data_IF_389560792904
#
_entry.id   IF_389560792904
#
_cell.length_a   1.000
_cell.length_b   1.000
_cell.length_c   1.000
_cell.angle_alpha   90.00
_cell.angle_beta   90.00
_cell.angle_gamma   90.00
#
_symmetry.space_group_name_H-M   'P 1'
#
loop_
_entity.id
_entity.type
_entity.pdbx_description
1 polymer ?
#
# COMPACT_ATOMS: atom_id res chain seq x y z
N UNK A 1 -23.43 -10.25 2.72
CA UNK A 1 -23.43 -11.24 1.41
C UNK A 1 -22.70 -10.55 0.80
N UNK A 2 -22.96 -9.10 -0.15
CA UNK A 2 -21.84 -8.54 -0.85
C UNK A 2 -20.23 -8.28 -0.37
N UNK A 3 -20.15 -8.09 0.91
CA UNK A 3 -18.86 -8.21 1.45
C UNK A 3 -17.87 -9.74 1.31
N UNK A 4 -18.81 -10.62 1.39
CA UNK A 4 -17.87 -12.12 1.08
C UNK A 4 -17.94 -12.40 -0.17
N UNK A 5 -18.69 -11.50 -1.09
CA UNK A 5 -18.30 -12.17 -2.17
C UNK A 5 -17.23 -11.01 -2.88
N UNK A 6 -17.25 -9.86 -2.41
CA UNK A 6 -15.50 -9.29 -3.17
C UNK A 6 -14.58 -9.91 -2.10
N UNK A 7 -14.57 -10.31 -0.78
CA UNK A 7 -13.92 -10.90 -0.92
C UNK A 7 -13.21 -12.33 -1.21
N UNK A 8 -13.98 -13.08 -1.84
CA UNK A 8 -13.68 -14.32 -2.19
C UNK A 8 -13.58 -14.37 -3.78
N UNK A 9 -14.03 -12.52 -4.08
CA UNK A 9 -13.07 -12.82 -5.45
C UNK A 9 -11.46 -12.25 -5.60
N UNK A 10 -11.24 -11.44 -4.51
CA UNK A 10 -10.25 -10.57 -4.27
C UNK A 10 -9.49 -11.40 -4.08
N UNK A 11 -9.71 -12.59 -3.54
CA UNK A 11 -8.36 -13.29 -2.53
C UNK A 11 -9.03 -15.09 -2.28
N UNK A 12 -7.68 -15.70 -2.39
CA UNK A 12 -8.50 -17.06 -2.21
C UNK A 12 -9.19 -17.39 -1.68
N UNK A 13 -9.56 -16.88 -0.12
CA UNK A 13 -10.44 -17.08 0.50
C UNK A 13 -11.95 -17.77 0.16
N UNK A 14 -12.12 -19.35 0.26
CA UNK A 14 -13.20 -19.46 -0.59
C UNK A 14 -14.60 -20.01 0.58
N UNK A 15 -15.73 -18.91 -0.14
CA UNK A 15 -17.15 -18.72 0.59
C UNK A 15 -17.54 -19.61 -0.06
N UNK A 16 -18.26 -20.30 0.69
CA UNK A 16 -19.26 -20.91 1.02
C UNK A 16 -20.67 -20.73 -0.32
N UNK A 17 -21.12 -21.23 -1.01
CA UNK A 17 -21.90 -21.52 -2.10
C UNK A 17 -23.49 -20.61 -2.01
N UNK A 18 -24.03 -20.64 -0.60
CA UNK A 18 -25.05 -20.39 -0.04
C UNK A 18 -25.23 -18.55 -0.13
N UNK A 19 -23.46 -17.75 -0.14
CA UNK A 19 -23.29 -16.64 -0.01
C UNK A 19 -23.41 -16.10 -1.15
N UNK A 20 -23.31 -17.10 -2.62
CA UNK A 20 -23.36 -16.52 -3.97
C UNK A 20 -24.01 -15.70 -4.31
N UNK A 21 -24.07 -14.44 -4.72
CA UNK A 21 -24.56 -13.50 -5.25
C UNK A 21 -25.19 -13.96 -7.04
N UNK A 22 -26.48 -13.83 -7.14
CA UNK A 22 -27.21 -13.76 -8.27
C UNK A 22 -26.76 -13.16 -9.37
N UNK A 23 -26.56 -13.86 -11.24
CA UNK A 23 -26.08 -12.89 -11.75
C UNK A 23 -26.76 -11.64 -12.06
N UNK A 24 -25.94 -10.83 -12.27
CA UNK A 24 -26.10 -9.24 -12.42
C UNK A 24 -26.02 -8.39 -10.92
N UNK A 25 -26.24 -9.04 -9.50
CA UNK A 25 -25.70 -8.34 -8.70
C UNK A 25 -24.19 -8.02 -8.20
N UNK A 26 -23.44 -8.51 -9.17
CA UNK A 26 -22.29 -8.43 -8.34
C UNK A 26 -21.80 -7.00 -8.57
N UNK A 27 -21.82 -6.50 -9.47
CA UNK A 27 -21.67 -4.45 -9.42
C UNK A 27 -21.49 -4.52 -8.02
N UNK A 28 -23.12 -4.58 -6.95
CA UNK A 28 -22.66 -4.15 -5.82
C UNK A 28 -21.74 -4.42 -4.96
N UNK A 29 -20.71 -5.45 -5.06
CA UNK A 29 -19.39 -5.66 -4.05
C UNK A 29 -18.59 -4.78 -4.36
N UNK A 30 -18.26 -3.70 -5.40
CA UNK A 30 -17.35 -2.76 -6.25
C UNK A 30 -17.58 -2.00 -4.69
N UNK A 31 -18.02 -1.48 -3.97
CA UNK A 31 -17.79 -0.63 -2.95
C UNK A 31 -17.09 -1.46 -1.63
N UNK A 32 -17.06 -2.84 -1.59
CA UNK A 32 -16.07 -3.56 -0.58
C UNK A 32 -14.86 -3.65 -0.64
N UNK A 33 -14.31 -2.99 -2.56
CA UNK A 33 -12.90 -3.82 -2.79
C UNK A 33 -12.06 -3.03 -1.93
N UNK A 34 -12.04 -1.56 -1.58
CA UNK A 34 -11.08 -1.04 -1.27
C UNK A 34 -10.93 -1.61 0.27
N UNK A 35 -12.33 -1.81 1.19
CA UNK A 35 -12.36 -2.67 2.37
C UNK A 35 -11.31 -3.93 2.38
N UNK A 36 -11.42 -4.83 1.37
CA UNK A 36 -11.21 -6.38 0.96
C UNK A 36 -9.44 -5.95 1.48
N UNK A 37 -9.16 -4.82 0.58
CA UNK A 37 -7.76 -4.39 0.70
C UNK A 37 -7.25 -3.96 1.38
N UNK A 38 -8.55 -3.12 2.57
CA UNK A 38 -7.78 -3.07 4.14
C UNK A 38 -7.63 -4.43 4.70
N UNK A 39 -8.39 -5.57 4.73
CA UNK A 39 -8.39 -6.36 5.21
C UNK A 39 -7.04 -7.52 4.87
N UNK A 40 -6.83 -6.80 3.60
CA UNK A 40 -5.45 -8.02 3.30
C UNK A 40 -4.31 -7.39 3.66
N UNK A 41 -3.93 -6.17 3.19
CA UNK A 41 -3.49 -5.12 3.90
C UNK A 41 -2.92 -5.54 5.82
N UNK A 42 -3.84 -5.74 6.56
CA UNK A 42 -4.02 -5.80 7.94
C UNK A 42 -3.44 -7.43 8.23
N UNK A 43 -3.96 -8.45 7.60
CA UNK A 43 -3.44 -9.91 7.90
C UNK A 43 -1.85 -9.53 7.02
N UNK A 44 -1.61 -9.29 6.46
CA UNK A 44 -0.25 -9.00 5.30
C UNK A 44 0.87 -8.32 6.70
N UNK A 45 0.31 -7.45 7.71
CA UNK A 45 1.01 -6.81 8.62
C UNK A 45 0.54 -7.74 10.12
N UNK A 46 -0.23 -8.60 10.23
CA UNK A 46 0.25 -9.76 11.30
C UNK A 46 1.00 -10.59 10.84
N UNK A 47 1.08 -10.98 9.41
CA UNK A 47 1.94 -11.80 8.70
C UNK A 47 3.46 -11.31 9.18
N UNK A 48 4.00 -9.82 8.51
CA UNK A 48 4.94 -9.29 8.61
C UNK A 48 5.32 -9.44 10.60
N UNK A 49 4.51 -9.06 11.36
CA UNK A 49 4.99 -9.30 13.08
C UNK A 49 5.24 -10.87 13.17
N UNK A 50 4.51 -12.15 12.59
CA UNK A 50 5.03 -13.25 13.11
C UNK A 50 6.24 -13.24 12.47
N UNK A 51 6.52 -13.17 11.29
CA UNK A 51 7.54 -13.35 10.29
C UNK A 51 9.27 -12.99 10.91
N UNK A 52 8.77 -11.69 11.71
CA UNK A 52 9.47 -10.66 12.23
C UNK A 52 9.86 -11.88 13.48
N UNK A 53 9.72 -12.56 14.14
CA UNK A 53 10.24 -13.26 15.18
C UNK A 53 11.05 -14.77 15.03
N UNK A 54 11.33 -14.27 13.41
CA UNK A 54 12.56 -15.76 13.05
C UNK A 54 13.08 -14.94 11.72
N UNK A 55 12.84 -14.54 11.13
CA UNK A 55 13.59 -13.92 10.19
C UNK A 55 14.36 -12.64 9.99
N UNK A 56 15.45 -12.05 9.41
CA UNK A 56 15.77 -10.77 9.08
C UNK A 56 15.18 -9.90 8.16
N UNK A 57 15.04 -8.68 8.07
CA UNK A 57 14.39 -7.90 7.58
C UNK A 57 14.05 -8.13 5.99
N UNK A 58 15.29 -8.12 4.99
CA UNK A 58 14.88 -8.51 4.23
C UNK A 58 14.00 -9.82 3.55
N UNK A 59 13.75 -10.66 4.03
CA UNK A 59 13.98 -12.25 4.23
C UNK A 59 12.04 -11.79 4.35
N UNK A 60 11.50 -11.41 5.80
CA UNK A 60 10.31 -10.75 6.02
C UNK A 60 9.99 -9.94 4.52
N UNK A 61 10.20 -8.96 3.90
CA UNK A 61 9.68 -8.11 3.19
C UNK A 61 9.40 -8.86 2.12
N UNK A 62 10.51 -9.95 1.85
CA UNK A 62 10.18 -10.80 0.57
C UNK A 62 9.26 -11.66 0.61
N UNK A 63 9.19 -12.25 1.78
CA UNK A 63 8.15 -13.05 2.42
C UNK A 63 6.27 -12.21 2.32
N UNK A 64 6.42 -11.20 2.69
CA UNK A 64 5.40 -10.34 2.63
C UNK A 64 5.24 -9.69 1.02
N UNK A 65 5.60 -9.69 0.50
CA UNK A 65 5.01 -9.65 -1.21
C UNK A 65 4.54 -10.62 -1.61
N UNK A 66 5.92 -11.56 -1.49
CA UNK A 66 4.85 -12.93 -1.57
C UNK A 66 3.54 -13.60 -1.05
N UNK A 67 3.30 -13.27 0.11
CA UNK A 67 2.17 -13.38 0.43
C UNK A 67 1.13 -12.79 0.32
N UNK A 68 1.10 -10.95 0.02
CA UNK A 68 0.09 -10.92 -0.66
C UNK A 68 -0.06 -11.46 -2.28
N UNK A 69 0.58 -11.78 -2.84
CA UNK A 69 0.50 -12.17 -4.09
C UNK A 69 -0.15 -13.74 -3.84
N UNK A 70 0.00 -14.43 -2.87
CA UNK A 70 -0.24 -15.41 -2.61
C UNK A 70 -1.62 -15.58 -2.14
N UNK A 71 -2.26 -14.66 -1.08
CA UNK A 71 -3.61 -14.39 -0.61
C UNK A 71 -4.15 -13.97 -1.87
N UNK A 72 -4.35 -12.71 -2.80
CA UNK A 72 -4.86 -12.32 -3.68
C UNK A 72 -4.84 -13.86 -4.65
N UNK A 73 -4.16 -14.20 -4.88
CA UNK A 73 -4.87 -15.83 -5.71
C UNK A 73 -3.85 -15.46 -7.40
N UNK A 74 -2.52 -13.97 -6.90
CA UNK A 74 -2.12 -13.73 -8.36
C UNK A 74 -2.96 -12.95 -8.91
N UNK A 75 -4.32 -12.43 -9.25
CA UNK A 75 -5.34 -11.92 -9.79
C UNK A 75 -4.88 -10.85 -10.54
N UNK A 76 -4.09 -10.01 -9.94
CA UNK A 76 -3.77 -8.57 -9.58
C UNK A 76 -2.54 -8.23 -10.86
N UNK A 77 -1.67 -9.55 -10.65
CA UNK A 77 -0.30 -9.69 -11.05
C UNK A 77 -0.42 -10.63 -12.37
N UNK A 78 -1.46 -11.22 -12.62
CA UNK A 78 -1.78 -12.00 -13.80
C UNK A 78 -2.48 -10.67 -14.70
N UNK A 79 -3.29 -9.72 -14.86
CA UNK A 79 -3.69 -8.36 -14.84
C UNK A 79 -2.36 -7.69 -15.43
N UNK A 80 -1.12 -7.26 -14.37
CA UNK A 80 -0.42 -6.14 -15.11
C UNK A 80 0.67 -7.77 -16.22
N UNK A 81 0.46 -8.82 -15.73
CA UNK A 81 1.53 -8.87 -16.86
C UNK A 81 0.99 -9.29 -18.64
N UNK A 82 -0.63 -9.48 -18.42
CA UNK A 82 -1.52 -9.27 -19.47
C UNK A 82 -1.66 -8.17 -20.25
N UNK A 83 -1.64 -7.07 -19.52
CA UNK A 83 -1.81 -5.84 -19.66
C UNK A 83 -0.48 -5.17 -20.77
N UNK A 84 0.90 -5.55 -20.20
CA UNK A 84 1.84 -5.29 -20.67
C UNK A 84 2.38 -6.15 -21.54
N UNK A 85 2.01 -7.51 -22.08
CA UNK A 85 2.02 -8.77 -23.25
C UNK A 85 1.36 -7.41 -24.17
N UNK A 86 -0.18 -7.67 -23.97
CA UNK A 86 -1.17 -7.11 -24.80
C UNK A 86 -0.87 -5.77 -25.22
N UNK A 87 -0.30 -4.44 -24.24
CA UNK A 87 0.41 -3.15 -24.49
C UNK A 87 1.15 -3.50 -25.72
N UNK A 88 2.70 -4.14 -25.53
CA UNK A 88 3.77 -3.78 -25.91
C UNK A 88 4.07 -5.06 -27.37
N UNK A 89 3.13 -6.19 -27.42
CA UNK A 89 3.42 -6.96 -28.38
C UNK A 89 2.09 -6.97 -29.60
N UNK A 90 1.06 -6.01 -28.95
CA UNK A 90 -0.53 -6.00 -29.99
C UNK A 90 0.04 -4.76 -30.98
N UNK A 91 0.92 -4.22 -31.25
CA UNK A 91 1.28 -2.97 -31.98
C UNK A 91 0.24 -1.88 -31.49
N UNK A 92 -0.08 -1.16 -32.39
CA UNK A 92 -1.44 -0.31 -32.71
C UNK A 92 -2.80 -0.83 -32.87
N UNK A 93 -2.76 -1.87 -33.25
CA UNK A 93 -4.04 -2.71 -33.23
C UNK A 93 -4.85 -3.22 -31.92
N UNK A 94 -6.24 -2.57 -31.99
CA UNK A 94 -6.85 -2.81 -30.59
C UNK A 94 -7.17 -4.65 -30.41
N UNK A 95 -7.16 -5.10 -31.76
CA UNK A 95 -7.80 -6.78 -31.89
C UNK A 95 -7.00 -7.15 -31.12
N UNK A 96 -5.11 -7.10 -31.89
CA UNK A 96 -4.74 -7.90 -31.74
C UNK A 96 -4.14 -7.76 -30.19
N UNK A 97 -3.96 -6.20 -29.62
CA UNK A 97 -3.83 -6.48 -28.10
C UNK A 97 -5.04 -7.00 -27.08
N UNK A 98 -6.12 -7.22 -27.50
CA UNK A 98 -7.13 -7.82 -26.63
C UNK A 98 -6.90 -9.84 -26.79
N UNK A 99 -6.76 -9.85 -28.34
CA UNK A 99 -6.03 -11.20 -28.39
C UNK A 99 -5.14 -11.86 -27.28
N UNK A 100 -4.00 -11.01 -27.69
CA UNK A 100 -2.95 -11.29 -26.88
C UNK A 100 -3.37 -11.51 -25.52
N UNK A 101 -3.39 -10.75 -24.48
CA UNK A 101 -4.44 -10.39 -23.29
C UNK A 101 -5.16 -11.58 -22.70
N UNK A 102 -5.94 -12.43 -23.92
CA UNK A 102 -6.96 -13.43 -23.74
C UNK A 102 -5.85 -14.93 -23.93
N UNK A 103 -4.49 -15.06 -24.67
CA UNK A 103 -4.44 -16.08 -25.01
C UNK A 103 -3.67 -17.19 -23.97
N UNK A 104 -3.23 -16.69 -22.44
CA UNK A 104 -2.91 -17.30 -21.33
C UNK A 104 -1.52 -17.36 -21.31
N UNK A 105 -0.55 -17.02 -22.71
CA UNK A 105 0.26 -17.13 -22.59
C UNK A 105 0.92 -16.17 -22.20
N UNK A 106 2.22 -16.45 -21.02
CA UNK A 106 2.85 -14.88 -21.02
C UNK A 106 4.10 -14.59 -21.93
N UNK A 107 4.17 -13.39 -22.22
CA UNK A 107 5.54 -12.72 -22.92
C UNK A 107 6.97 -12.58 -22.14
N UNK A 108 7.38 -11.73 -23.42
CA UNK A 108 8.86 -11.56 -22.28
C UNK A 108 8.21 -9.84 -21.59
N UNK A 109 7.12 -9.47 -22.33
CA UNK A 109 6.77 -7.88 -21.17
C UNK A 109 6.07 -8.13 -20.15
N UNK A 110 5.27 -9.33 -20.06
CA UNK A 110 4.32 -9.54 -18.84
C UNK A 110 5.50 -9.78 -18.14
N UNK A 111 6.49 -10.89 -18.40
CA UNK A 111 8.10 -11.31 -17.74
C UNK A 111 8.48 -10.37 -16.84
N UNK A 112 9.07 -9.19 -17.86
CA UNK A 112 9.50 -8.09 -17.15
C UNK A 112 8.68 -7.47 -16.38
N UNK A 113 7.98 -6.74 -16.50
CA UNK A 113 7.10 -6.17 -15.82
C UNK A 113 6.49 -6.75 -14.29
N UNK A 114 6.63 -7.59 -14.18
CA UNK A 114 6.02 -8.70 -13.09
C UNK A 114 7.77 -9.16 -12.21
N UNK A 115 8.74 -9.08 -12.61
CA UNK A 115 10.09 -9.01 -12.22
C UNK A 115 10.14 -7.18 -11.72
N UNK A 116 10.10 -6.51 -12.39
CA UNK A 116 10.04 -5.03 -11.97
C UNK A 116 9.69 -4.72 -10.85
N UNK A 117 7.83 -5.17 -11.05
CA UNK A 117 7.20 -5.16 -9.72
C UNK A 117 7.36 -5.18 -8.37
N UNK A 118 7.87 -6.81 -8.76
CA UNK A 118 8.37 -7.30 -7.31
C UNK A 118 9.50 -6.19 -6.59
N UNK A 119 10.80 -6.44 -7.61
CA UNK A 119 11.55 -5.69 -7.39
C UNK A 119 11.37 -4.56 -6.37
N UNK A 120 11.02 -3.75 -7.03
CA UNK A 120 10.48 -1.98 -6.83
C UNK A 120 9.17 -2.33 -5.08
N UNK A 121 7.88 -3.28 -4.92
CA UNK A 121 7.33 -3.58 -3.92
C UNK A 121 8.47 -4.20 -2.74
N UNK A 122 9.62 -4.74 -3.55
CA UNK A 122 10.46 -5.78 -2.43
C UNK A 122 11.42 -4.14 -1.42
N UNK A 123 12.36 -3.84 -2.72
CA UNK A 123 13.03 -2.55 -2.55
C UNK A 123 11.81 -1.55 -1.61
N UNK A 124 11.05 -0.57 -2.31
CA UNK A 124 10.57 0.09 -1.12
C UNK A 124 9.95 0.03 0.09
N UNK A 125 9.19 -1.20 0.30
CA UNK A 125 8.80 -1.53 1.91
C UNK A 125 9.82 -2.21 2.55
N UNK A 126 11.04 -2.17 1.96
CA UNK A 126 12.44 -2.55 2.77
C UNK A 126 13.10 -0.88 3.11
N UNK A 127 13.06 -0.08 2.11
CA UNK A 127 13.67 1.36 2.72
C UNK A 127 12.34 1.71 3.58
N UNK A 128 11.29 1.85 3.20
CA UNK A 128 10.32 2.11 4.39
C UNK A 128 10.42 1.69 5.79
N UNK A 129 10.59 0.55 5.56
CA UNK A 129 10.77 -0.15 7.04
C UNK A 129 11.96 0.19 7.67
N UNK A 130 13.14 0.15 6.79
CA UNK A 130 14.65 1.08 7.55
C UNK A 130 14.50 2.34 8.06
N UNK A 131 13.84 3.33 6.88
CA UNK A 131 13.67 4.51 7.40
C UNK A 131 12.95 5.02 8.37
N UNK A 132 11.52 4.19 8.65
CA UNK A 132 10.71 4.45 9.84
C UNK A 132 11.03 3.86 11.55
N UNK A 133 11.49 2.40 10.90
CA UNK A 133 11.89 1.77 12.09
C UNK A 133 13.13 2.23 12.94
N UNK A 134 14.24 1.81 11.70
CA UNK A 134 15.53 2.38 12.26
C UNK A 134 15.83 3.88 12.17
N UNK A 135 15.17 4.55 12.66
CA UNK A 135 15.46 6.39 12.99
C UNK A 135 17.11 6.82 12.79
N UNK A 136 17.94 7.02 11.74
CA UNK A 136 19.43 7.11 11.82
C UNK A 136 19.28 7.74 12.86
N UNK A 137 20.51 6.85 13.70
CA UNK A 137 21.08 7.60 14.64
C UNK A 137 22.06 8.93 14.49
N UNK A 138 21.76 9.99 13.82
CA UNK A 138 22.52 11.06 14.19
C UNK A 138 22.87 11.12 15.44
N UNK A 139 23.96 10.74 15.74
CA UNK A 139 24.57 10.61 17.23
C UNK A 139 26.20 10.24 16.85
N UNK A 140 26.97 11.25 15.67
CA UNK A 140 28.65 11.48 15.89
C UNK A 140 28.84 10.24 15.14
N UNK A 141 28.49 9.08 14.27
CA UNK A 141 29.53 8.28 13.84
C UNK A 141 28.92 8.75 11.89
N UNK A 142 29.96 9.15 11.46
CA UNK A 142 30.33 9.26 10.01
C UNK A 142 29.24 8.04 9.01
N UNK A 143 28.52 8.78 8.50
CA UNK A 143 27.64 8.08 7.65
C UNK A 143 27.82 6.98 6.37
N UNK A 144 29.74 6.54 6.64
CA UNK A 144 30.42 5.60 5.91
C UNK A 144 30.75 4.62 7.13
N UNK A 145 30.62 4.34 8.13
CA UNK A 145 31.11 3.34 9.01
C UNK A 145 30.02 2.75 9.84
N UNK A 146 28.70 3.34 10.10
CA UNK A 146 27.78 2.67 11.08
C UNK A 146 26.67 1.61 10.54
N UNK A 147 26.27 2.37 8.83
CA UNK A 147 25.09 1.17 8.09
C UNK A 147 25.69 0.15 7.94
N UNK A 148 27.32 -0.27 7.84
CA UNK A 148 27.69 -1.94 6.93
C UNK A 148 28.07 -2.45 8.54
N UNK A 149 28.95 -1.88 9.06
CA UNK A 149 29.01 -2.84 10.54
C UNK A 149 27.43 -3.11 11.49
N UNK A 150 26.89 -2.27 12.08
CA UNK A 150 26.10 -2.07 12.74
C UNK A 150 24.50 -3.10 11.98
N UNK A 151 24.49 -2.77 10.86
CA UNK A 151 23.64 -3.82 10.01
C UNK A 151 24.19 -5.23 10.18
N UNK A 152 25.40 -5.50 9.41
CA UNK A 152 25.80 -6.83 9.31
C UNK A 152 26.03 -7.36 10.71
N UNK A 153 26.17 -7.04 11.95
CA UNK A 153 26.26 -7.70 13.18
C UNK A 153 24.83 -8.01 13.79
N UNK A 154 23.74 -7.51 13.30
CA UNK A 154 22.61 -7.84 13.65
C UNK A 154 21.84 -8.29 12.47
N UNK A 155 22.02 -8.41 11.25
CA UNK A 155 21.56 -9.16 9.69
C UNK A 155 22.41 -10.91 10.37
N UNK A 156 22.47 -11.05 11.20
CA UNK A 156 23.38 -13.02 11.37
C UNK A 156 22.66 -13.00 12.37
N UNK A 157 21.94 -12.44 13.16
CA UNK A 157 21.44 -13.57 14.88
C UNK A 157 20.15 -13.13 15.01
N UNK A 158 19.38 -12.54 13.90
CA UNK A 158 17.88 -12.34 14.23
C UNK A 158 17.10 -11.99 15.35
N UNK A 159 17.82 -11.40 16.67
CA UNK A 159 17.91 -11.38 17.59
C UNK A 159 17.22 -9.71 17.98
N UNK A 160 17.41 -8.79 16.83
CA UNK A 160 17.19 -7.74 17.54
C UNK A 160 15.66 -7.24 17.37
N UNK A 161 14.84 -7.73 16.48
CA UNK A 161 13.88 -7.68 16.14
C UNK A 161 12.30 -8.04 17.28
N UNK A 162 12.69 -8.97 17.60
CA UNK A 162 12.06 -9.89 18.96
C UNK A 162 12.52 -9.19 19.48
N UNK A 163 13.53 -8.98 20.05
CA UNK A 163 14.42 -8.53 21.43
C UNK A 163 13.91 -7.54 21.63
N UNK A 164 14.11 -6.14 21.06
CA UNK A 164 14.03 -4.60 21.62
C UNK A 164 12.50 -4.64 21.40
N UNK A 165 12.08 -5.49 20.80
CA UNK A 165 9.91 -5.31 20.48
C UNK A 165 9.80 -5.51 21.70
N UNK A 166 9.70 -6.46 22.19
CA UNK A 166 9.63 -6.95 23.75
C UNK A 166 10.29 -6.44 25.14
N UNK A 167 11.59 -6.01 25.01
CA UNK A 167 12.66 -5.27 25.86
C UNK A 167 12.55 -3.82 26.02
N UNK A 168 11.14 -3.20 25.37
CA UNK A 168 10.80 -1.39 25.60
C UNK A 168 12.29 -0.68 25.66
N UNK A 169 13.31 -1.45 24.66
CA UNK A 169 14.78 -0.12 25.06
C UNK A 169 15.19 0.76 23.75
N UNK A 170 14.06 0.86 22.88
CA UNK A 170 13.84 2.20 22.13
C UNK A 170 12.25 2.49 21.56
N UNK A 171 11.85 3.80 22.44
CA UNK A 171 10.80 3.61 22.15
C UNK A 171 10.46 4.83 20.72
N UNK A 172 11.14 5.11 20.09
CA UNK A 172 11.61 5.51 18.72
C UNK A 172 11.15 4.35 17.98
N UNK A 173 11.08 2.99 18.39
CA UNK A 173 10.92 1.95 16.89
C UNK A 173 9.27 2.05 17.38
N UNK A 174 8.64 2.01 18.06
CA UNK A 174 6.86 1.93 18.11
C UNK A 174 6.11 2.23 17.14
N UNK A 175 6.63 4.03 17.22
CA UNK A 175 6.03 5.15 16.29
C UNK A 175 5.77 4.64 14.73
N UNK A 176 7.45 4.43 14.71
CA UNK A 176 8.23 4.00 13.13
C UNK A 176 7.42 2.69 12.43
N UNK A 177 6.91 1.71 13.69
CA UNK A 177 6.71 0.55 13.53
C UNK A 177 5.20 0.73 12.45
N UNK A 178 4.78 1.23 13.57
CA UNK A 178 3.02 1.47 13.40
C UNK A 178 2.83 2.30 12.09
N UNK A 179 3.62 3.74 12.25
CA UNK A 179 3.81 4.27 10.44
C UNK A 179 4.01 3.17 9.43
N UNK A 180 4.93 2.48 9.49
CA UNK A 180 5.22 1.47 7.96
C UNK A 180 3.92 0.60 8.10
N UNK A 181 3.41 -0.30 9.24
CA UNK A 181 2.68 -1.14 9.33
C UNK A 181 0.83 -0.56 8.48
N UNK A 182 0.91 0.81 8.91
CA UNK A 182 -0.48 1.84 8.83
C UNK A 182 0.23 1.52 6.44
N UNK A 183 1.15 2.48 6.42
CA UNK A 183 1.22 2.43 5.14
C UNK A 183 1.18 1.18 4.25
N UNK A 184 2.17 -0.20 4.79
CA UNK A 184 1.79 -1.46 4.30
C UNK A 184 0.06 -1.76 3.94
N UNK A 185 -0.55 -1.78 5.28
CA UNK A 185 -2.07 -2.13 5.49
C UNK A 185 -2.80 -1.49 4.28
N UNK A 186 -2.46 0.09 4.46
CA UNK A 186 -3.49 0.96 3.24
C UNK A 186 -3.02 0.97 1.91
N UNK A 187 -1.66 0.01 1.72
CA UNK A 187 -1.17 -0.08 -0.06
C UNK A 187 -2.27 -0.90 -0.57
N UNK A 188 -2.71 -2.14 -0.06
CA UNK A 188 -3.59 -2.87 -0.97
C UNK A 188 -5.03 -1.98 -0.61
N UNK A 189 -5.53 -1.50 -0.06
CA UNK A 189 -6.72 -0.97 0.30
C UNK A 189 -6.41 0.25 -1.03
N UNK A 190 -5.20 1.07 -1.27
CA UNK A 190 -4.90 2.07 -2.64
C UNK A 190 -5.19 1.77 -3.86
N UNK A 191 -4.69 0.58 -4.19
CA UNK A 191 -5.02 -0.67 -5.13
C UNK A 191 -6.41 -1.06 -5.66
N UNK A 192 -7.50 -1.08 -4.42
CA UNK A 192 -8.74 -1.46 -4.87
C UNK A 192 -9.24 -0.05 -4.82
N UNK A 193 -8.93 1.01 -4.27
CA UNK A 193 -9.35 2.15 -4.71
C UNK A 193 -9.30 2.88 -6.26
N UNK A 194 -8.37 2.49 -6.81
CA UNK A 194 -7.93 2.75 -8.30
C UNK A 194 -9.03 1.78 -8.89
N UNK A 195 -8.94 0.63 -8.52
CA UNK A 195 -10.15 -0.03 -9.79
C UNK A 195 -11.71 0.17 -9.13
N UNK A 196 -12.20 0.87 -8.04
CA UNK A 196 -13.37 1.62 -8.46
C UNK A 196 -13.59 3.02 -9.04
N UNK A 197 -12.49 3.76 -8.51
CA UNK A 197 -12.56 5.01 -9.46
C UNK A 197 -12.35 4.57 -10.80
N UNK A 198 -11.60 3.45 -11.72
CA UNK A 198 -11.76 3.19 -12.92
C UNK A 198 -13.08 2.49 -13.21
N UNK A 199 -13.22 1.84 -12.48
CA UNK A 199 -14.73 1.14 -13.16
C UNK A 199 -16.26 2.19 -12.77
N UNK A 200 -16.01 3.63 -12.21
CA UNK A 200 -16.83 4.64 -12.71
C UNK A 200 -16.33 5.55 -13.50
N UNK A 201 -15.25 5.92 -14.18
CA UNK A 201 -14.77 6.58 -15.09
C UNK A 201 -15.05 6.11 -16.05
N UNK A 202 -14.54 4.51 -16.98
CA UNK A 202 -14.97 4.31 -18.01
C UNK A 202 -15.68 3.20 -18.16
N UNK A 203 -16.17 3.07 -19.59
CA UNK A 203 -16.75 1.99 -20.22
C UNK A 203 -15.84 0.94 -20.43
N UNK A 204 -16.73 -0.38 -20.23
CA UNK A 204 -16.02 -1.73 -21.07
C UNK A 204 -15.54 -1.61 -22.33
N UNK A 205 -14.23 -2.14 -22.59
CA UNK A 205 -13.60 -2.50 -23.76
C UNK A 205 -14.51 -3.05 -24.59
N UNK A 206 -14.56 -4.43 -23.91
CA UNK A 206 -15.99 -5.54 -24.47
C UNK A 206 -17.33 -6.19 -24.03
N UNK A 207 -18.07 -5.11 -24.16
CA UNK A 207 -19.20 -5.29 -23.44
C UNK A 207 -19.99 -6.68 -23.65
N UNK A 208 -20.53 -7.14 -22.56
CA UNK A 208 -21.04 -8.88 -22.51
C UNK A 208 -20.28 -10.06 -22.31
N UNK A 209 -18.52 -9.41 -22.92
CA UNK A 209 -17.56 -10.84 -22.76
C UNK A 209 -16.59 -10.45 -21.84
N UNK A 210 -16.80 -9.57 -21.24
CA UNK A 210 -15.56 -8.91 -20.20
C UNK A 210 -15.61 -9.05 -18.52
N UNK A 211 -14.59 -9.45 -18.11
CA UNK A 211 -15.48 -9.72 -16.14
C UNK A 211 -15.62 -7.80 -15.62
N UNK A 212 -15.08 -7.15 -16.34
CA UNK A 212 -15.15 -5.52 -16.07
C UNK A 212 -16.98 -5.15 -16.12
N UNK A 213 -17.35 -6.12 -17.86
CA UNK A 213 -18.59 -5.51 -17.92
C UNK A 213 -20.10 -6.03 -16.95
N UNK A 214 -19.74 -7.45 -15.97
CA UNK A 214 -19.97 -7.63 -15.37
C UNK A 214 -20.26 -6.81 -13.89
N UNK A 215 -19.74 -6.24 -14.07
CA UNK A 215 -19.41 -5.09 -12.51
C UNK A 215 -19.91 -3.66 -12.94
N UNK A 216 -20.00 -3.64 -14.17
CA UNK A 216 -21.09 -2.28 -14.53
C UNK A 216 -22.37 -1.82 -14.99
N UNK A 217 -22.40 -1.86 -13.26
CA UNK A 217 -24.27 -1.34 -13.88
C UNK A 217 -24.43 0.25 -13.80
N UNK A 218 -25.33 0.65 -14.67
CA UNK A 218 -25.34 2.10 -14.71
C UNK A 218 -26.01 3.19 -13.72
N UNK A 219 -26.19 2.24 -12.44
CA UNK A 219 -27.33 3.25 -11.27
C UNK A 219 -26.11 3.46 -9.96
N UNK A 220 -25.20 3.07 -9.96
CA UNK A 220 -24.27 3.18 -8.44
C UNK A 220 -23.03 4.32 -8.28
N UNK A 221 -22.85 4.57 -9.09
CA UNK A 221 -21.32 5.26 -9.42
C UNK A 221 -21.08 6.41 -8.73
N UNK A 222 -21.98 7.54 -7.88
CA UNK A 222 -21.72 8.61 -7.08
C UNK A 222 -21.97 7.63 -5.90
N UNK A 223 -22.46 6.39 -5.44
CA UNK A 223 -21.92 5.88 -3.99
C UNK A 223 -20.72 5.68 -4.02
N UNK A 224 -20.00 5.14 -4.85
CA UNK A 224 -18.49 4.77 -5.29
C UNK A 224 -17.40 5.56 -4.61
N UNK A 225 -17.66 6.73 -5.12
CA UNK A 225 -16.78 7.99 -5.08
C UNK A 225 -16.64 8.10 -3.37
N UNK A 226 -17.99 8.50 -2.79
CA UNK A 226 -18.01 8.63 -1.69
C UNK A 226 -17.62 8.06 -0.65
N UNK A 227 -17.45 6.70 0.00
CA UNK A 227 -16.61 5.91 0.47
C UNK A 227 -15.06 5.62 0.32
N UNK A 228 -14.96 6.13 -0.88
CA UNK A 228 -13.56 6.13 -1.36
C UNK A 228 -12.69 6.79 -0.64
N UNK A 229 -13.04 8.54 -1.15
CA UNK A 229 -12.76 9.48 0.03
C UNK A 229 -12.86 9.61 1.33
N UNK A 230 -13.82 8.59 2.14
CA UNK A 230 -13.82 8.27 3.51
C UNK A 230 -11.76 8.01 4.30
N UNK A 231 -11.83 6.24 3.10
CA UNK A 231 -10.62 5.54 3.51
C UNK A 231 -9.39 6.30 3.56
N UNK A 232 -9.54 7.45 2.68
CA UNK A 232 -7.96 8.03 2.00
C UNK A 232 -7.69 9.25 3.18
N UNK A 233 -9.21 9.95 3.84
CA UNK A 233 -9.02 11.02 4.82
C UNK A 233 -8.97 10.37 5.92
N UNK A 234 -9.03 8.86 6.43
CA UNK A 234 -9.21 7.87 7.65
C UNK A 234 -7.14 7.33 6.93
N UNK A 235 -6.58 7.41 6.04
CA UNK A 235 -5.26 7.04 6.38
C UNK A 235 -4.30 8.16 6.47
N UNK A 236 -4.63 9.75 5.62
CA UNK A 236 -4.08 10.70 5.72
C UNK A 236 -3.72 10.97 7.21
N UNK A 237 -5.27 10.95 8.23
CA UNK A 237 -4.98 11.13 9.66
C UNK A 237 -4.86 10.65 10.31
N UNK A 238 -4.35 9.09 10.07
CA UNK A 238 -3.74 8.47 10.77
C UNK A 238 -2.12 8.26 10.71
N UNK A 239 -1.79 8.89 9.34
CA UNK A 239 -0.44 8.83 9.11
C UNK A 239 0.22 9.89 9.49
N UNK A 240 -0.52 11.18 9.52
CA UNK A 240 0.08 12.58 10.30
C UNK A 240 0.10 12.07 11.86
N UNK A 241 -1.27 11.28 12.25
CA UNK A 241 -1.21 11.20 13.76
C UNK A 241 0.55 10.07 14.13
N UNK A 242 0.48 9.37 13.12
CA UNK A 242 1.55 8.61 13.83
C UNK A 242 2.90 8.90 13.44
N UNK A 243 3.21 9.86 12.29
CA UNK A 243 4.23 10.86 12.03
C UNK A 243 5.03 11.86 13.06
N UNK A 244 3.76 12.53 13.70
CA UNK A 244 3.38 13.23 14.31
C UNK A 244 4.43 12.83 15.80
N UNK A 245 3.89 11.55 16.16
CA UNK A 245 4.47 10.65 17.51
C UNK A 245 6.12 10.89 17.40
N UNK A 246 5.86 9.99 16.03
CA UNK A 246 7.22 9.89 15.55
C UNK A 246 8.62 10.76 15.53
N UNK A 247 8.03 12.17 14.86
CA UNK A 247 8.80 13.25 15.25
C UNK A 247 8.53 13.64 16.48
N UNK A 248 7.79 14.15 17.21
CA UNK A 248 8.35 13.84 18.85
C UNK A 248 9.23 13.77 19.06
N UNK A 249 9.19 12.24 19.05
CA UNK A 249 9.75 11.25 19.70
C UNK A 249 11.55 11.53 19.41
N UNK A 250 11.57 11.46 18.00
CA UNK A 250 13.05 11.92 18.01
C UNK A 250 13.43 13.47 18.49
N UNK A 251 12.45 14.91 18.33
CA UNK A 251 12.88 15.84 19.32
C UNK A 251 13.14 15.78 20.55
N UNK A 252 12.57 14.44 21.43
CA UNK A 252 12.62 14.28 22.68
C UNK A 252 13.99 13.59 23.22
N UNK A 253 14.56 12.95 22.25
CA UNK A 253 15.52 11.92 22.31
C UNK A 253 16.68 12.80 22.79
N UNK A 254 17.00 13.93 22.97
CA UNK A 254 17.97 14.70 23.13
C UNK A 254 18.47 14.86 24.47
N UNK A 255 16.71 14.68 25.21
CA UNK A 255 17.17 15.28 26.74
C UNK A 255 17.12 14.13 27.77
N UNK A 256 17.44 13.03 27.11
CA UNK A 256 17.79 11.77 28.33
C UNK A 256 16.82 11.07 28.94
N UNK A 257 15.45 11.08 28.53
CA UNK A 257 14.58 10.26 29.16
C UNK A 257 12.73 10.19 28.02
N UNK A 258 13.08 8.91 27.73
CA UNK A 258 12.14 7.95 27.63
C UNK A 258 12.17 6.42 26.93
N UNK A 259 11.90 5.50 28.13
CA UNK A 259 11.14 4.28 27.10
C UNK A 259 10.09 4.42 27.12
N UNK A 260 9.37 3.93 25.89
CA UNK A 260 7.95 4.34 25.45
C UNK A 260 7.19 3.02 24.85
N UNK A 261 5.83 3.12 25.60
CA UNK A 261 4.81 2.35 24.81
C UNK A 261 3.79 3.16 25.06
N UNK A 262 2.97 3.06 26.50
CA UNK A 262 2.17 3.61 26.58
C UNK A 262 2.16 4.54 27.39
N UNK A 263 3.49 5.46 28.08
CA UNK A 263 3.42 6.46 28.63
C UNK A 263 4.51 7.48 27.19
N UNK A 264 4.67 7.21 26.12
CA UNK A 264 4.35 7.99 24.82
C UNK A 264 3.48 8.84 24.62
N UNK A 265 2.12 7.72 24.49
CA UNK A 265 0.82 7.92 23.96
C UNK A 265 0.11 8.78 25.37
N UNK A 266 0.41 8.49 26.33
CA UNK A 266 0.28 9.04 27.31
C UNK A 266 0.60 10.50 27.45
N UNK A 267 2.00 10.47 27.01
CA UNK A 267 2.93 11.55 27.55
C UNK A 267 1.81 12.72 26.21
N UNK A 268 1.65 12.35 25.05
CA UNK A 268 1.60 13.20 24.29
C UNK A 268 0.30 13.46 24.01
N UNK A 269 0.04 12.54 24.76
CA UNK A 269 -1.68 12.95 25.36
C UNK A 269 -2.15 14.02 26.50
N UNK A 270 -1.65 13.98 27.41
CA UNK A 270 -1.37 14.79 28.39
C UNK A 270 -0.73 16.28 28.05
N UNK A 271 0.30 16.05 27.25
CA UNK A 271 1.00 17.07 26.66
C UNK A 271 1.03 17.42 24.89
N UNK A 272 -0.41 17.13 24.77
CA UNK A 272 -0.83 17.54 23.83
C UNK A 272 -0.71 19.09 23.97
N UNK A 273 -1.84 19.75 24.71
CA UNK A 273 -2.00 20.89 25.33
C UNK A 273 -0.74 21.62 25.45
N UNK A 274 0.78 21.17 25.84
CA UNK A 274 2.20 21.76 25.57
C UNK A 274 2.90 21.49 25.08
N UNK A 275 2.57 20.62 23.93
CA UNK A 275 3.00 20.29 22.38
C UNK A 275 2.70 21.32 21.47
N UNK A 276 1.48 21.61 21.62
CA UNK A 276 0.59 22.68 20.80
C UNK A 276 0.73 23.97 21.60
N UNK A 277 1.29 24.49 22.67
CA UNK A 277 1.16 25.71 23.77
C UNK A 277 2.55 25.87 24.43
N UNK A 278 3.54 25.15 23.84
CA UNK A 278 4.70 24.86 24.92
C UNK A 278 5.74 25.04 24.29
N UNK A 279 5.98 24.86 23.08
CA UNK A 279 7.49 25.16 22.74
C UNK A 279 7.53 25.42 20.82
N UNK A 280 7.29 26.42 20.60
CA UNK A 280 8.07 27.88 19.75
C UNK A 280 6.79 27.12 18.01
N UNK A 281 6.49 27.98 17.11
CA UNK A 281 6.18 27.88 15.97
C UNK A 281 6.36 26.33 15.06
N UNK A 282 7.54 25.89 15.42
CA UNK A 282 8.23 25.10 14.97
C UNK A 282 7.53 23.37 15.11
N UNK A 283 6.40 23.24 16.12
CA UNK A 283 5.62 22.03 16.36
C UNK A 283 4.84 22.07 15.44
N UNK A 284 3.88 23.28 15.39
CA UNK A 284 2.83 23.05 14.30
C UNK A 284 2.94 23.05 13.09
N UNK A 285 3.92 24.05 12.64
CA UNK A 285 4.75 23.47 11.21
C UNK A 285 5.07 22.16 10.95
N UNK A 286 5.35 21.55 11.86
CA UNK A 286 5.93 20.28 11.23
C UNK A 286 4.64 19.37 11.04
N UNK A 287 3.31 19.49 11.66
CA UNK A 287 1.99 18.78 11.65
C UNK A 287 1.92 19.38 10.61
N UNK A 288 1.49 20.07 10.28
CA UNK A 288 1.11 21.06 8.68
C UNK A 288 2.27 20.34 7.98
N UNK A 289 3.25 20.75 8.09
CA UNK A 289 4.07 19.85 6.69
C UNK A 289 3.91 17.95 6.30
N UNK A 290 3.86 17.77 7.51
CA UNK A 290 3.46 16.42 7.65
C UNK A 290 1.90 15.95 6.73
N UNK A 291 0.86 16.66 7.24
CA UNK A 291 -0.64 17.27 6.67
C UNK A 291 0.03 16.98 5.19
N UNK A 292 0.12 18.35 4.97
CA UNK A 292 0.56 18.57 3.26
C UNK A 292 1.20 17.65 2.29
N UNK A 293 2.53 16.79 3.15
CA UNK A 293 2.66 15.92 2.61
C UNK A 293 2.10 14.80 1.82
N UNK A 294 1.35 14.28 3.16
CA UNK A 294 0.32 12.98 3.56
C UNK A 294 -1.15 13.06 2.58
N UNK A 295 -1.18 14.71 2.34
CA UNK A 295 -2.34 14.82 1.52
C UNK A 295 -1.44 14.80 -0.29
N UNK A 296 -0.56 15.17 -0.61
CA UNK A 296 0.21 15.10 -1.70
C UNK A 296 0.36 13.55 -2.06
N UNK A 297 0.70 12.93 -1.07
CA UNK A 297 0.83 11.27 -1.56
C UNK A 297 -0.59 11.21 -1.90
N UNK A 298 -1.95 11.30 -1.32
CA UNK A 298 -3.02 10.74 -2.10
C UNK A 298 -3.37 11.68 -3.14
N UNK A 299 -3.29 12.62 -3.53
CA UNK A 299 -3.63 13.20 -4.61
C UNK A 299 -2.33 12.91 -5.70
N UNK A 300 -1.32 12.50 -5.72
CA UNK A 300 -0.28 12.52 -6.92
C UNK A 300 -0.64 10.76 -7.28
N UNK A 301 -1.00 10.04 -6.12
CA UNK A 301 -1.25 8.51 -6.54
C UNK A 301 -2.36 8.44 -7.30
N UNK A 302 -3.44 9.26 -7.21
CA UNK A 302 -4.86 9.62 -7.77
C UNK A 302 -4.53 10.31 -9.38
N UNK A 303 -3.74 11.19 -9.46
CA UNK A 303 -3.46 11.84 -10.50
C UNK A 303 -2.52 9.94 -11.46
N UNK A 304 -1.62 9.70 -11.13
CA UNK A 304 -0.76 8.98 -11.36
C UNK A 304 -2.58 7.61 -11.65
N UNK A 305 -3.04 7.45 -11.15
CA UNK A 305 -4.32 6.68 -11.66
C UNK A 305 -5.08 7.02 -12.85
N UNK A 306 -5.39 7.96 -12.82
CA UNK A 306 -6.32 8.76 -14.04
C UNK A 306 -5.37 9.04 -15.21
N UNK A 307 -3.53 9.03 -15.01
CA UNK A 307 -3.04 9.20 -16.36
C UNK A 307 -2.81 7.92 -16.62
N UNK A 308 -2.64 7.06 -16.12
CA UNK A 308 -2.98 5.36 -16.27
C UNK A 308 -3.88 4.56 -16.92
N UNK A 309 -5.07 5.58 -16.46
CA UNK A 309 -6.67 5.13 -17.14
C UNK A 309 -6.17 5.55 -18.16
N UNK A 310 -6.62 6.47 -18.27
CA UNK A 310 -6.39 7.60 -19.47
C UNK A 310 -5.56 6.87 -20.97
N UNK A 311 -4.19 6.68 -20.61
CA UNK A 311 -3.14 6.16 -21.63
C UNK A 311 -3.73 4.59 -21.96
N UNK A 312 -3.98 3.64 -20.99
CA UNK A 312 -4.18 2.52 -20.98
C UNK A 312 -5.49 1.95 -21.78
N UNK A 313 -6.72 2.81 -21.84
CA UNK A 313 -7.97 2.78 -21.90
C UNK A 313 -8.13 3.30 -23.74
N UNK A 314 -7.64 4.21 -23.45
CA UNK A 314 -7.51 4.93 -25.03
C UNK A 314 -6.46 3.72 -26.01
N UNK A 315 -5.99 3.41 -25.71
CA UNK A 315 -5.29 2.13 -26.68
C UNK A 315 -6.43 0.86 -27.12
N UNK A 316 -7.34 0.27 -25.82
CA UNK A 316 -8.30 -0.79 -26.33
C UNK A 316 -9.30 -0.17 -26.65
N UNK A 317 -9.64 0.98 -26.18
CA UNK A 317 -11.53 1.47 -26.61
C UNK A 317 -11.98 1.50 -25.45
N UNK A 318 -11.50 0.96 -24.03
CA UNK A 318 -12.52 1.05 -22.98
C UNK A 318 -11.98 0.31 -21.62
N UNK A 319 -12.29 -0.47 -20.72
CA UNK A 319 -11.08 -1.02 -19.80
C UNK A 319 -11.61 -2.35 -19.69
N UNK A 320 -10.96 -3.41 -19.51
CA UNK A 320 -10.85 -5.05 -19.08
C UNK A 320 -10.14 -4.98 -17.75
N UNK A 321 -10.77 -6.57 -17.65
CA UNK A 321 -10.40 -6.76 -15.77
C UNK A 321 -8.86 -6.61 -15.82
N UNK A 322 -8.07 -7.00 -16.48
CA UNK A 322 -6.56 -7.19 -16.69
C UNK A 322 -5.84 -5.56 -16.41
N UNK A 323 -6.55 -4.85 -17.16
CA UNK A 323 -6.36 -3.49 -17.10
C UNK A 323 -6.27 -2.66 -15.43
N UNK A 324 -7.92 -3.13 -15.19
CA UNK A 324 -7.68 -2.76 -13.84
C UNK A 324 -6.66 -3.33 -12.60
N UNK A 325 -6.42 -4.46 -12.53
CA UNK A 325 -5.80 -5.00 -11.99
C UNK A 325 -4.59 -4.77 -12.12
N UNK A 326 -3.85 -4.54 -13.64
CA UNK A 326 -2.68 -4.01 -14.00
C UNK A 326 -2.63 -2.42 -13.29
N UNK A 327 -3.49 -1.65 -13.71
CA UNK A 327 -3.44 -0.55 -13.00
C UNK A 327 -3.19 -0.24 -11.58
N UNK A 328 -4.26 -1.34 -10.88
CA UNK A 328 -4.41 -1.14 -9.34
C UNK A 328 -2.54 -1.94 -8.58
N UNK A 329 -2.15 -2.39 -9.39
CA UNK A 329 -0.61 -3.21 -8.63
C UNK A 329 0.60 -2.26 -8.89
N UNK A 330 0.47 -1.21 -10.30
CA UNK A 330 1.07 0.05 -10.54
C UNK A 330 0.63 1.15 -9.44
N UNK A 331 -0.84 1.49 -9.15
CA UNK A 331 -1.20 2.31 -8.50
C UNK A 331 -0.70 2.05 -6.76
N UNK A 332 -0.54 0.66 -6.76
CA UNK A 332 0.14 0.14 -5.11
C UNK A 332 1.71 0.94 -5.13
N UNK A 333 2.35 0.62 -6.34
CA UNK A 333 3.24 0.64 -5.99
C UNK A 333 4.07 2.17 -5.94
N UNK A 334 2.99 3.02 -7.30
CA UNK A 334 3.09 4.37 -6.81
C UNK A 334 2.89 4.91 -4.98
N UNK A 335 1.98 4.53 -4.71
CA UNK A 335 1.27 4.72 -3.44
C UNK A 335 2.89 4.48 -2.70
N UNK A 336 3.34 3.35 -2.45
CA UNK A 336 4.55 3.44 -1.59
C UNK A 336 5.70 4.27 -1.68
N UNK A 337 6.09 4.14 -3.28
CA UNK A 337 7.62 5.20 -3.17
C UNK A 337 7.08 6.56 -3.09
N UNK A 338 5.58 7.32 -3.47
CA UNK A 338 5.55 8.46 -2.90
C UNK A 338 5.52 8.96 -1.21
N UNK A 339 5.08 7.73 -0.31
CA UNK A 339 4.96 7.33 0.83
C UNK A 339 6.80 7.71 1.60
N UNK A 340 7.32 7.03 1.06
CA UNK A 340 8.97 6.93 1.15
C UNK A 340 9.43 7.99 0.55
N UNK A 341 9.07 8.65 -0.14
CA UNK A 341 9.47 10.21 -0.95
C UNK A 341 8.98 11.13 0.31
N UNK A 342 7.83 10.98 0.75
CA UNK A 342 7.23 12.00 1.60
C UNK A 342 7.86 11.74 3.06
N UNK A 343 8.66 10.24 3.69
CA UNK A 343 9.08 10.49 4.46
C UNK A 343 10.93 10.76 4.38
N UNK A 344 11.20 10.51 3.12
CA UNK A 344 12.68 10.83 3.12
C UNK A 344 13.45 11.89 3.45
N UNK A 345 11.83 12.94 2.75
CA UNK A 345 12.46 14.32 2.93
C UNK A 345 11.73 15.21 3.69
N UNK A 346 11.48 14.19 4.94
CA UNK A 346 10.61 14.92 6.08
C UNK A 346 11.45 16.58 6.35
#
# INVERSE_FOLDING_TARGET
MKFLNALGFLTIIKIPQRFYLKDGEFSRTLPYFPVVGLVVGLISCLFFTAASFVFPLILIIILLVGFEIIITGGLHMDGIADMFDGRFSGEKDKTRILEIMKKGDTGVFGVLILIFTIILKVGFYYFLAVILIYPLQKSGISAGQATEGWLAGNWLTGNWFAGNWFAGRSGIGAAGLLAFLLIAAFTPCFGRLSMLYLFGEYKPAQPGKSLASAFMNEKNTKIFTVSSIYLSIIFAALNIFLLSILAFSLSSSDSGQTSATLNGIILFSKNFGAFIAGSQYGSIMMIILIAVKSALVILLSFIFVIIAGKFFTRRIGGISGDILGGISVLAEIVFIILNYLSIRFL
#
